data_IF_599524093544
#
_entry.id   IF_599524093544
#
_cell.length_a   1.000
_cell.length_b   1.000
_cell.length_c   1.000
_cell.angle_alpha   90.00
_cell.angle_beta   90.00
_cell.angle_gamma   90.00
#
_symmetry.space_group_name_H-M   'P 1'
#
loop_
_entity.id
_entity.type
_entity.pdbx_description
1 polymer ?
#
# COMPACT_ATOMS: atom_id res chain seq x y z
N UNK A 1 45.82 -8.64 39.76
CA UNK A 1 45.21 -8.59 40.86
C UNK A 1 45.56 -7.70 41.80
N UNK A 2 44.50 -6.49 41.71
CA UNK A 2 43.09 -6.26 41.42
C UNK A 2 42.98 -5.08 41.06
N UNK A 3 41.84 -5.00 40.19
CA UNK A 3 40.46 -4.37 39.93
C UNK A 3 41.18 -2.64 39.94
N UNK A 4 41.10 -2.04 38.72
CA UNK A 4 40.44 -0.98 38.90
C UNK A 4 39.09 -0.46 38.82
N UNK A 5 38.65 -0.62 39.56
CA UNK A 5 36.93 -0.06 39.84
C UNK A 5 36.57 1.05 38.69
N UNK A 6 36.00 1.02 37.76
CA UNK A 6 35.76 1.83 36.84
C UNK A 6 34.17 2.40 37.11
N UNK A 7 34.34 3.18 37.85
CA UNK A 7 32.80 4.00 37.90
C UNK A 7 32.13 3.94 36.88
N UNK A 8 31.12 3.32 36.70
CA UNK A 8 30.06 3.40 35.55
C UNK A 8 29.73 4.99 35.58
N UNK A 9 30.15 5.62 34.04
CA UNK A 9 29.56 7.41 33.54
C UNK A 9 28.05 6.87 34.06
N UNK A 10 27.55 8.17 34.48
CA UNK A 10 26.36 8.20 34.53
C UNK A 10 26.05 8.41 33.12
N UNK A 11 25.49 7.79 32.45
CA UNK A 11 24.82 7.43 30.96
C UNK A 11 23.72 8.34 31.47
N UNK A 12 23.64 9.21 30.69
CA UNK A 12 22.26 10.92 30.73
C UNK A 12 21.19 10.27 30.29
N UNK A 13 20.61 10.17 31.48
CA UNK A 13 19.09 10.39 30.86
C UNK A 13 18.72 11.28 30.13
N UNK A 14 18.41 10.06 28.82
CA UNK A 14 17.82 10.81 27.69
C UNK A 14 16.33 10.42 27.51
N UNK A 15 15.56 11.77 28.04
CA UNK A 15 14.41 11.79 27.48
C UNK A 15 13.22 10.24 27.48
N UNK A 16 12.40 9.78 28.06
CA UNK A 16 11.17 8.96 27.76
C UNK A 16 11.12 8.00 26.48
N UNK A 17 12.39 7.55 26.37
CA UNK A 17 11.75 6.39 25.14
C UNK A 17 11.01 5.00 25.67
N UNK A 18 9.83 5.67 25.40
CA UNK A 18 8.26 4.92 25.96
C UNK A 18 8.87 3.74 24.84
N UNK A 19 8.60 2.12 25.38
CA UNK A 19 9.16 1.32 24.88
C UNK A 19 8.22 0.63 24.25
N UNK A 20 8.36 0.16 22.78
CA UNK A 20 7.61 -0.52 21.67
C UNK A 20 6.33 -1.07 22.19
N UNK A 21 6.43 -2.01 23.40
CA UNK A 21 4.99 -2.35 24.30
C UNK A 21 3.74 -1.52 24.82
N UNK A 22 4.76 -0.44 24.89
CA UNK A 22 3.85 0.54 26.04
C UNK A 22 3.09 1.16 24.68
N UNK A 23 3.80 1.33 23.68
CA UNK A 23 3.21 2.39 22.26
C UNK A 23 2.19 1.67 21.47
N UNK A 24 2.06 0.43 21.74
CA UNK A 24 1.22 -0.86 21.38
C UNK A 24 -0.06 -0.83 22.22
N UNK A 25 0.03 -1.09 23.41
CA UNK A 25 -1.22 -0.59 23.95
C UNK A 25 -1.78 1.12 24.26
N UNK A 26 -0.67 1.75 23.76
CA UNK A 26 -1.55 3.03 24.00
C UNK A 26 -2.35 2.93 22.39
N UNK A 27 -1.87 2.87 21.51
CA UNK A 27 -2.64 2.87 20.39
C UNK A 27 -3.83 1.88 20.30
N UNK A 28 -3.80 0.42 20.63
CA UNK A 28 -4.86 0.08 21.12
C UNK A 28 -5.73 0.12 21.97
N UNK A 29 -5.84 0.97 22.65
CA UNK A 29 -6.69 1.48 23.80
C UNK A 29 -7.30 2.60 23.39
N UNK A 30 -6.08 3.39 22.50
CA UNK A 30 -6.69 4.69 21.43
C UNK A 30 -7.98 4.01 20.79
N UNK A 31 -8.06 3.33 19.61
CA UNK A 31 -8.50 2.68 18.65
C UNK A 31 -9.92 2.02 19.35
N UNK A 32 -10.03 1.30 20.34
CA UNK A 32 -10.78 0.70 21.26
C UNK A 32 -11.86 1.91 21.57
N UNK A 33 -11.13 2.82 22.72
CA UNK A 33 -11.89 3.95 23.06
C UNK A 33 -12.75 4.74 21.67
N UNK A 34 -12.20 4.75 20.71
CA UNK A 34 -12.71 5.35 20.06
C UNK A 34 -13.75 5.41 19.00
N UNK A 35 -14.12 3.89 19.02
CA UNK A 35 -14.66 2.65 18.26
C UNK A 35 -15.99 2.87 19.88
N UNK A 36 -16.07 2.78 20.60
CA UNK A 36 -16.74 2.75 22.08
C UNK A 36 -17.68 4.09 22.16
N UNK A 37 -16.38 5.09 21.83
CA UNK A 37 -17.15 7.03 21.49
C UNK A 37 -18.04 6.85 20.48
N UNK A 38 -17.92 6.17 19.39
CA UNK A 38 -18.74 6.24 18.17
C UNK A 38 -20.01 5.37 18.28
N UNK A 39 -20.27 4.88 19.41
CA UNK A 39 -20.88 3.52 19.96
C UNK A 39 -21.26 2.08 18.79
N UNK A 40 -19.80 1.95 18.32
CA UNK A 40 -20.07 1.24 17.09
C UNK A 40 -19.49 -0.48 17.46
N UNK A 41 -19.77 -0.97 17.04
CA UNK A 41 -19.54 -2.75 17.57
C UNK A 41 -18.83 -2.97 16.55
N UNK A 42 -17.38 -4.16 17.32
CA UNK A 42 -16.24 -4.26 16.00
C UNK A 42 -16.67 -5.20 14.96
N UNK A 43 -18.09 -6.18 15.06
CA UNK A 43 -18.46 -6.34 13.95
C UNK A 43 -18.93 -5.69 13.14
N UNK A 44 -19.70 -4.16 13.38
CA UNK A 44 -19.83 -3.45 12.35
C UNK A 44 -18.61 -2.70 11.98
N UNK A 45 -17.28 -2.10 12.69
CA UNK A 45 -16.30 -1.69 12.37
C UNK A 45 -15.91 -2.59 11.05
N UNK A 46 -15.65 -3.61 11.18
CA UNK A 46 -15.31 -4.67 9.98
C UNK A 46 -16.02 -4.93 9.21
N UNK A 47 -17.65 -5.04 9.27
CA UNK A 47 -18.33 -4.60 8.01
C UNK A 47 -17.92 -3.87 7.37
N UNK A 48 -17.57 -2.47 7.54
CA UNK A 48 -17.63 -1.20 6.73
C UNK A 48 -16.11 -1.26 6.35
N UNK A 49 -15.27 -1.60 7.10
CA UNK A 49 -14.13 -1.89 6.46
C UNK A 49 -13.07 -3.11 5.67
N UNK A 50 -14.30 -3.83 5.63
CA UNK A 50 -14.55 -5.17 4.92
C UNK A 50 -13.40 -5.84 4.97
N UNK A 51 -13.26 -6.21 6.20
CA UNK A 51 -12.47 -6.83 6.61
C UNK A 51 -12.41 -8.17 7.91
N UNK A 52 -11.18 -8.90 8.08
CA UNK A 52 -12.08 -10.14 9.40
C UNK A 52 -12.47 -8.98 10.97
N UNK A 53 -13.23 -9.53 12.08
CA UNK A 53 -13.50 -8.64 13.16
C UNK A 53 -12.14 -9.55 13.79
N UNK A 54 -11.96 -10.60 13.53
CA UNK A 54 -10.67 -10.64 14.74
C UNK A 54 -9.17 -9.95 14.16
N UNK A 55 -9.27 -9.09 13.23
CA UNK A 55 -7.74 -8.27 13.02
C UNK A 55 -8.26 -6.84 13.93
N UNK A 56 -9.46 -6.11 14.11
CA UNK A 56 -10.07 -5.51 14.65
C UNK A 56 -9.40 -5.77 15.85
N UNK A 57 -10.39 -6.89 16.52
CA UNK A 57 -9.79 -7.54 17.87
C UNK A 57 -8.44 -7.90 18.36
N UNK A 58 -8.21 -8.00 17.46
CA UNK A 58 -6.05 -8.20 17.71
C UNK A 58 -6.07 -6.92 17.93
N UNK A 59 -6.20 -5.97 16.95
CA UNK A 59 -5.64 -4.53 17.00
C UNK A 59 -6.49 -3.62 18.21
N UNK A 60 -7.50 -3.90 18.98
CA UNK A 60 -7.59 -3.51 20.19
C UNK A 60 -7.21 -4.59 21.20
N UNK A 61 -6.74 -5.01 21.55
CA UNK A 61 -6.35 -6.15 22.71
C UNK A 61 -4.85 -5.84 22.45
N UNK A 62 -4.26 -4.99 21.75
CA UNK A 62 -2.77 -5.27 22.01
C UNK A 62 -1.90 -6.40 21.73
N UNK A 63 -2.53 -7.54 21.45
CA UNK A 63 -1.73 -8.71 21.50
C UNK A 63 -0.69 -8.79 19.64
N UNK A 64 -0.42 -7.97 19.56
CA UNK A 64 0.63 -7.74 18.06
C UNK A 64 2.14 -6.97 18.66
N UNK A 65 2.90 -7.01 17.48
CA UNK A 65 4.10 -6.23 17.37
C UNK A 65 4.19 -5.93 16.02
N UNK A 66 4.80 -4.61 16.03
CA UNK A 66 4.72 -3.75 14.69
C UNK A 66 5.86 -4.68 14.18
N UNK A 67 6.85 -5.42 14.24
CA UNK A 67 7.95 -6.29 13.32
C UNK A 67 6.59 -7.38 13.02
N UNK A 68 5.44 -7.70 13.69
CA UNK A 68 5.22 -8.89 12.91
C UNK A 68 3.84 -8.37 11.76
N UNK A 69 3.55 -6.97 11.97
CA UNK A 69 2.83 -7.10 10.84
C UNK A 69 3.18 -6.70 9.39
N UNK A 70 2.42 -7.24 8.72
CA UNK A 70 2.28 -6.92 7.08
C UNK A 70 2.09 -6.18 6.86
N UNK A 71 1.99 -5.73 5.35
CA UNK A 71 1.47 -4.09 4.35
C UNK A 71 0.07 -3.79 4.59
N UNK A 72 -0.02 -5.25 4.83
CA UNK A 72 -2.01 -4.93 4.85
C UNK A 72 -2.32 -4.51 5.91
N UNK A 73 -2.10 -5.62 7.17
CA UNK A 73 -2.51 -5.26 8.69
C UNK A 73 -2.13 -3.97 9.12
N UNK A 74 -0.92 -3.42 8.56
CA UNK A 74 -0.83 -2.19 8.59
C UNK A 74 -1.61 -0.92 7.62
N UNK A 75 -2.50 -1.32 6.86
CA UNK A 75 -3.29 -1.08 5.74
C UNK A 75 -4.36 -0.77 6.72
N UNK A 76 -4.96 -1.76 7.76
CA UNK A 76 -5.76 -2.21 8.14
C UNK A 76 -6.33 -1.07 9.67
N UNK A 77 -5.10 -0.68 10.10
CA UNK A 77 -4.71 -0.29 11.08
C UNK A 77 -5.02 1.13 10.77
N UNK A 78 -4.10 2.06 9.56
CA UNK A 78 -4.69 3.02 9.14
C UNK A 78 -6.26 3.71 8.41
N UNK A 79 -7.20 2.60 8.12
CA UNK A 79 -8.19 2.63 8.14
C UNK A 79 -9.24 2.56 8.76
N UNK A 80 -8.56 2.02 9.77
CA UNK A 80 -9.38 1.88 10.73
C UNK A 80 -9.09 3.29 11.68
N UNK A 81 -8.08 3.81 12.10
CA UNK A 81 -7.59 4.87 12.63
C UNK A 81 -8.36 5.97 12.28
N UNK A 82 -8.17 5.90 10.55
CA UNK A 82 -9.03 7.57 9.61
C UNK A 82 -10.78 7.08 9.78
N UNK A 83 -10.88 5.95 9.58
CA UNK A 83 -12.93 5.87 10.40
C UNK A 83 -13.07 5.91 11.82
N UNK A 84 -12.22 6.50 12.67
CA UNK A 84 -12.67 6.48 14.02
C UNK A 84 -11.85 7.97 14.24
N UNK A 85 -11.04 8.47 13.07
CA UNK A 85 -10.64 10.13 13.64
C UNK A 85 -10.06 9.67 14.59
N UNK A 86 -8.60 8.70 15.01
CA UNK A 86 -7.62 8.79 15.57
C UNK A 86 -6.12 9.11 15.11
N UNK A 87 -5.38 9.73 15.82
CA UNK A 87 -4.38 10.12 14.93
C UNK A 87 -3.49 9.25 15.36
N UNK A 88 -2.78 9.25 14.36
CA UNK A 88 -1.09 8.04 14.22
C UNK A 88 -0.03 8.99 14.41
N UNK A 89 0.11 10.40 14.07
CA UNK A 89 1.27 11.19 13.81
C UNK A 89 2.54 10.26 15.05
N UNK A 90 1.68 9.95 16.00
CA UNK A 90 2.90 9.14 17.32
C UNK A 90 3.06 7.96 16.98
N UNK A 91 2.64 7.35 15.85
CA UNK A 91 3.26 6.42 15.36
C UNK A 91 3.83 6.20 14.38
N UNK A 92 3.85 6.98 13.41
CA UNK A 92 4.40 7.43 11.79
C UNK A 92 5.40 6.37 11.97
N UNK A 93 6.26 6.39 12.38
CA UNK A 93 7.99 5.13 12.45
C UNK A 93 7.37 3.79 12.48
N UNK A 94 6.04 3.51 12.46
CA UNK A 94 5.71 2.25 12.18
C UNK A 94 4.64 1.79 11.15
N UNK A 95 4.60 2.72 11.17
CA UNK A 95 3.01 3.04 9.59
C UNK A 95 3.69 4.15 8.66
N UNK A 96 4.93 3.67 8.00
CA UNK A 96 5.46 4.69 6.80
C UNK A 96 4.22 4.76 5.70
N UNK A 97 4.09 6.29 5.37
CA UNK A 97 3.24 6.65 4.16
C UNK A 97 3.72 6.16 3.26
N UNK A 98 2.69 5.16 2.80
CA UNK A 98 2.67 4.48 1.39
C UNK A 98 2.91 5.69 0.15
N UNK A 99 4.13 5.96 -0.41
CA UNK A 99 4.68 6.75 -0.97
C UNK A 99 5.01 5.92 -2.33
N UNK A 100 3.55 6.55 -3.38
CA UNK A 100 3.68 5.58 -4.46
C UNK A 100 4.29 4.41 -4.19
N UNK A 101 3.83 2.99 -3.99
CA UNK A 101 4.15 2.31 -4.62
C UNK A 101 3.36 1.78 -5.82
N UNK A 102 3.32 2.48 -6.87
CA UNK A 102 2.95 2.35 -8.49
C UNK A 102 3.53 1.10 -8.55
N UNK A 103 2.53 -0.04 -7.96
CA UNK A 103 2.42 -0.67 -8.68
C UNK A 103 2.18 -1.11 -9.88
N UNK A 104 2.95 -0.94 -10.95
CA UNK A 104 2.86 -1.16 -12.31
C UNK A 104 2.26 -2.04 -11.98
N UNK A 105 0.70 -2.11 -12.41
CA UNK A 105 -0.32 -3.20 -12.72
C UNK A 105 0.06 -4.28 -13.75
N UNK A 106 1.23 -4.66 -13.02
CA UNK A 106 1.64 -6.02 -14.03
C UNK A 106 0.00 -6.38 -14.41
N UNK A 107 -0.76 -5.95 -15.48
CA UNK A 107 -2.17 -6.53 -16.06
C UNK A 107 -1.55 -8.04 -15.98
N UNK A 108 -2.74 -8.60 -15.39
CA UNK A 108 -2.85 -9.97 -14.95
C UNK A 108 -3.44 -10.28 -16.61
N UNK A 109 -2.71 -11.01 -17.27
CA UNK A 109 -2.48 -11.47 -18.52
C UNK A 109 -3.88 -12.01 -18.28
N UNK A 110 -5.60 -11.40 -18.36
CA UNK A 110 -6.33 -12.63 -18.90
C UNK A 110 -6.12 -12.71 -20.25
N UNK A 111 -5.74 -14.17 -20.67
CA UNK A 111 -5.29 -14.62 -21.82
C UNK A 111 -6.67 -14.12 -23.20
N UNK A 112 -7.00 -12.56 -22.59
CA UNK A 112 -7.34 -12.31 -24.40
C UNK A 112 -7.49 -12.84 -25.54
N UNK A 113 -7.68 -13.80 -26.30
CA UNK A 113 -7.29 -14.49 -27.02
C UNK A 113 -6.23 -13.43 -28.13
N UNK A 114 -4.79 -14.26 -28.34
CA UNK A 114 -4.36 -13.15 -29.02
C UNK A 114 -4.11 -13.32 -30.27
N UNK A 115 -5.10 -12.82 -30.44
CA UNK A 115 -5.49 -12.93 -32.26
C UNK A 115 -4.05 -11.96 -33.21
N UNK A 116 -3.19 -13.13 -33.15
CA UNK A 116 -1.88 -12.71 -34.01
C UNK A 116 -2.38 -12.21 -35.25
N UNK A 117 -2.56 -10.66 -35.65
CA UNK A 117 -2.30 -10.20 -36.97
C UNK A 117 -1.70 -11.33 -37.94
N UNK A 118 -2.61 -12.10 -38.47
CA UNK A 118 -1.72 -12.91 -39.75
C UNK A 118 -0.97 -12.49 -40.56
N UNK A 119 -1.08 -11.10 -40.47
CA UNK A 119 -0.35 -10.01 -41.72
C UNK A 119 0.73 -8.96 -40.89
N UNK A 120 1.51 -9.21 -40.82
CA UNK A 120 2.44 -7.98 -40.60
C UNK A 120 2.19 -6.66 -40.99
N UNK A 121 1.96 -5.48 -39.90
CA UNK A 121 1.63 -4.27 -40.20
C UNK A 121 2.09 -3.38 -41.11
N UNK A 122 3.71 -4.06 -41.08
CA UNK A 122 4.94 -3.74 -42.02
C UNK A 122 4.64 -4.21 -43.51
N UNK A 123 4.13 -5.42 -43.86
CA UNK A 123 3.74 -5.57 -45.33
C UNK A 123 2.38 -5.02 -45.33
N UNK A 124 1.26 -4.98 -44.64
CA UNK A 124 0.21 -4.29 -44.85
C UNK A 124 0.55 -2.77 -45.04
N UNK A 125 1.72 -1.85 -44.28
CA UNK A 125 1.64 -0.30 -44.60
C UNK A 125 2.36 -0.38 -46.01
N UNK A 126 3.21 -1.33 -46.44
CA UNK A 126 4.02 -1.64 -47.96
C UNK A 126 3.03 -1.54 -48.88
N UNK A 127 2.05 -2.67 -48.82
CA UNK A 127 1.25 -2.71 -50.25
C UNK A 127 0.23 -0.97 -50.19
N UNK A 128 -0.41 -0.78 -48.97
CA UNK A 128 -0.89 0.58 -49.18
C UNK A 128 -0.32 1.85 -49.85
N UNK A 129 1.31 2.10 -49.41
CA UNK A 129 1.77 2.91 -49.77
C UNK A 129 1.89 2.94 -51.35
N UNK A 130 2.41 1.57 -51.68
CA UNK A 130 2.80 1.41 -53.38
C UNK A 130 1.53 1.23 -54.12
N UNK A 131 0.33 1.49 -53.77
CA UNK A 131 -0.92 1.36 -54.30
C UNK A 131 -1.56 2.72 -54.31
N UNK A 132 -1.13 3.80 -53.18
CA UNK A 132 -1.21 5.22 -53.55
C UNK A 132 -0.67 5.68 -54.40
N UNK A 133 0.60 5.42 -54.75
CA UNK A 133 1.91 5.95 -55.61
C UNK A 133 1.68 5.45 -56.93
N UNK A 134 0.99 4.22 -57.20
CA UNK A 134 0.41 3.61 -58.15
C UNK A 134 -0.83 4.44 -59.01
N UNK A 135 -1.88 4.37 -57.98
CA UNK A 135 -3.24 5.83 -58.21
C UNK A 135 -2.73 7.11 -58.96
N UNK A 136 -1.88 7.96 -57.88
CA UNK A 136 -1.06 8.89 -57.86
C UNK A 136 -0.56 8.98 -59.45
N UNK A 137 0.39 8.36 -60.02
CA UNK A 137 1.27 7.99 -60.87
C UNK A 137 -0.17 8.47 -62.24
N UNK A 138 -1.04 7.09 -61.94
CA UNK A 138 -2.47 7.43 -63.09
C UNK A 138 -2.90 8.68 -63.36
N UNK A 139 -3.60 8.99 -62.16
CA UNK A 139 -4.29 10.39 -62.22
C UNK A 139 -3.44 11.17 -63.19
N UNK A 140 -2.03 11.78 -62.55
CA UNK A 140 -0.84 12.50 -63.32
C UNK A 140 -1.28 12.12 -65.12
N UNK A 141 -0.87 10.81 -65.24
CA UNK A 141 -1.26 10.49 -66.57
C UNK A 141 -2.33 10.40 -67.55
N UNK A 142 -3.65 10.66 -67.24
CA UNK A 142 -4.99 10.63 -67.36
C UNK A 142 -5.39 12.64 -67.75
N UNK A 143 -4.59 13.04 -66.44
CA UNK A 143 -5.02 14.50 -66.68
C UNK A 143 -3.64 15.68 -67.73
N UNK A 144 -3.14 14.32 -68.40
CA UNK A 144 -1.80 15.06 -69.60
C UNK A 144 -1.94 14.82 -71.12
#
# INVERSE_FOLDING_TARGET
MAETESDPVPTPASAGAESEPSLIQALSHELRQARERKQMSVAHAAESLRISADHLTLFESGAFEFAELDPFQRGYIRNYAEMLEVDLTPYETFFPKVTEVGATLQAVDLEEEHARPLISVGLLKAVITLMILALAGLLVWMNL
#
